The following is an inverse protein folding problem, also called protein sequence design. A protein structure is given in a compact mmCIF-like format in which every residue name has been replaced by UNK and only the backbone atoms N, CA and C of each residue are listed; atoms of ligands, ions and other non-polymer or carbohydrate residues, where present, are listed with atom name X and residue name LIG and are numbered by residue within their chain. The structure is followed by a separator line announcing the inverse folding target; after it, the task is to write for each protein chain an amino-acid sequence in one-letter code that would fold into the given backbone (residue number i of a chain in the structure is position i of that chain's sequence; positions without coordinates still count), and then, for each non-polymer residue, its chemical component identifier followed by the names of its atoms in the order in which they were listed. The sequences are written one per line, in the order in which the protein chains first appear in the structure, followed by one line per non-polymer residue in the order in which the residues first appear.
data_IF_426287384035
#
_entry.id   IF_426287384035
#
_cell.length_a   1.000
_cell.length_b   1.000
_cell.length_c   1.000
_cell.angle_alpha   90.00
_cell.angle_beta   90.00
_cell.angle_gamma   90.00
#
_symmetry.space_group_name_H-M   'P 1'
#
loop_
_entity.id
_entity.type
_entity.pdbx_description
1 polymer ?
#
# COMPACT_ATOMS: atom_id res chain seq x y z
N UNK A 1 2.46 -16.18 -6.29
CA UNK A 1 3.66 -15.25 -5.45
C UNK A 1 3.46 -14.26 -4.57
N UNK A 2 4.15 -13.51 -4.08
CA UNK A 2 3.97 -12.92 -2.65
C UNK A 2 5.15 -11.65 -3.46
N UNK A 3 4.17 -10.19 -3.24
CA UNK A 3 4.86 -9.09 -3.92
C UNK A 3 4.73 -7.95 -2.25
N UNK A 4 5.97 -7.51 -2.14
CA UNK A 4 5.59 -6.65 -1.08
C UNK A 4 5.23 -4.92 -1.47
N UNK A 5 4.65 -3.99 -0.71
CA UNK A 5 4.34 -2.93 -1.40
C UNK A 5 4.56 -1.70 -0.45
N UNK A 6 5.50 -1.14 -0.45
CA UNK A 6 5.84 0.21 0.13
C UNK A 6 5.78 1.40 0.12
N UNK A 7 5.79 2.08 0.69
CA UNK A 7 5.43 3.77 0.78
C UNK A 7 7.03 4.14 0.41
N UNK A 8 7.10 5.07 -0.66
CA UNK A 8 8.56 5.00 -1.35
C UNK A 8 8.79 6.22 -0.38
N UNK A 9 8.39 7.08 0.51
CA UNK A 9 9.09 8.36 1.26
C UNK A 9 9.65 7.70 2.73
N UNK A 10 8.71 6.95 3.58
CA UNK A 10 9.17 6.75 4.49
C UNK A 10 9.63 5.06 4.76
N UNK A 11 9.47 4.17 3.34
CA UNK A 11 10.27 2.94 3.66
C UNK A 11 9.42 1.88 4.31
N UNK A 12 8.21 2.52 4.64
CA UNK A 12 7.54 1.24 5.30
C UNK A 12 6.37 0.69 4.52
N UNK A 13 6.27 -0.34 4.62
CA UNK A 13 5.06 -1.52 4.05
C UNK A 13 3.26 -0.68 4.21
N UNK A 14 2.93 -0.70 3.20
CA UNK A 14 1.59 -0.51 2.99
C UNK A 14 0.84 -1.60 3.39
N UNK A 15 0.24 -1.23 4.57
CA UNK A 15 -0.60 -2.37 5.15
C UNK A 15 -1.92 -2.00 5.28
N UNK A 16 -3.03 -3.45 4.98
CA UNK A 16 -4.68 -2.44 4.99
C UNK A 16 -4.80 -2.00 3.93
N UNK A 17 -4.12 -1.92 3.02
CA UNK A 17 -4.20 -0.84 1.38
C UNK A 17 -4.70 -1.23 0.30
N UNK A 18 -5.86 -0.82 -0.37
CA UNK A 18 -6.49 -0.92 -1.49
C UNK A 18 -5.43 -0.05 -2.46
N UNK A 19 -5.31 -1.09 -3.21
CA UNK A 19 -4.98 -0.39 -4.65
C UNK A 19 -4.98 -1.60 -5.73
N UNK A 20 -4.61 -0.85 -6.91
CA UNK A 20 -4.89 -1.30 -8.41
C UNK A 20 -2.92 -1.34 -8.66
N UNK A 21 -3.20 -2.98 -9.16
CA UNK A 21 -2.01 -2.90 -9.76
C UNK A 21 -2.58 -3.09 -11.66
N UNK A 22 -1.41 -2.44 -12.19
CA UNK A 22 -1.49 -2.21 -13.82
C UNK A 22 -0.01 -3.39 -13.98
N UNK A 23 -1.37 -4.16 -15.25
CA UNK A 23 -0.24 -5.19 -15.35
C UNK A 23 0.23 -5.31 -16.96
N UNK A 24 1.62 -5.35 -17.91
CA UNK A 24 1.85 -5.29 -18.51
C UNK A 24 2.76 -6.78 -19.30
N UNK A 25 2.01 -6.98 -20.36
CA UNK A 25 2.24 -8.84 -20.71
C UNK A 25 1.39 -9.18 -21.49
N UNK A 26 0.91 -10.61 -21.45
CA UNK A 26 0.33 -11.70 -21.86
C UNK A 26 -1.15 -11.52 -21.69
N UNK A 27 -0.75 -11.18 -20.72
CA UNK A 27 -2.09 -10.79 -19.14
C UNK A 27 -2.26 -9.70 -19.08
N UNK A 28 -1.69 -8.72 -19.70
CA UNK A 28 -2.39 -7.19 -19.66
C UNK A 28 -3.96 -6.51 -19.34
N UNK A 29 -3.53 -6.01 -17.97
CA UNK A 29 -4.99 -5.60 -17.46
C UNK A 29 -4.33 -4.64 -16.22
N UNK A 30 -5.63 -5.07 -15.80
CA UNK A 30 -6.03 -4.27 -13.97
C UNK A 30 -6.28 -4.99 -13.46
N UNK A 31 -5.51 -4.98 -12.18
CA UNK A 31 -5.84 -6.04 -10.56
C UNK A 31 -6.16 -5.08 -9.43
N UNK A 32 -7.02 -5.23 -9.24
CA UNK A 32 -7.30 -4.33 -7.40
C UNK A 32 -7.11 -5.19 -6.15
N UNK A 33 -6.44 -5.26 -5.58
CA UNK A 33 -5.58 -6.00 -4.54
C UNK A 33 -5.80 -4.86 -3.36
N UNK A 34 -5.93 -5.67 -2.02
CA UNK A 34 -5.94 -5.25 -1.05
C UNK A 34 -4.16 -5.67 -0.12
N UNK A 35 -3.23 -4.92 0.61
CA UNK A 35 -2.32 -5.40 1.00
C UNK A 35 -2.91 -6.32 2.20
N UNK A 36 -1.84 -7.10 2.79
CA UNK A 36 -2.13 -7.70 4.09
C UNK A 36 -1.39 -7.10 5.39
N UNK A 37 -1.47 -7.54 6.37
CA UNK A 37 -0.72 -7.00 7.68
C UNK A 37 0.51 -6.85 7.73
N UNK A 38 1.37 -7.57 6.45
CA UNK A 38 2.84 -7.09 6.14
C UNK A 38 3.16 -6.15 5.14
N UNK A 39 2.14 -5.88 4.58
CA UNK A 39 1.96 -5.29 3.68
C UNK A 39 2.29 -5.45 2.21
N UNK A 40 1.74 -6.94 2.49
CA UNK A 40 2.47 -7.75 0.97
C UNK A 40 0.79 -7.99 0.13
N UNK A 41 1.01 -8.42 -1.04
CA UNK A 41 -0.13 -9.19 -2.12
C UNK A 41 0.30 -10.29 -2.89
N UNK A 42 -1.03 -11.48 -2.41
CA UNK A 42 -0.54 -12.58 -3.23
C UNK A 42 -0.88 -12.35 -4.71
N UNK A 43 -0.12 -12.27 -5.70
CA UNK A 43 -0.78 -12.18 -6.82
C UNK A 43 -0.38 -13.46 -7.80
N UNK A 44 -1.05 -14.16 -8.21
CA UNK A 44 -1.16 -15.19 -9.38
C UNK A 44 -0.10 -15.65 -10.22
N UNK A 45 0.23 -16.77 -10.22
CA UNK A 45 1.57 -16.96 -10.92
C UNK A 45 1.59 -16.94 -12.30
N UNK A 46 0.59 -17.33 -13.17
CA UNK A 46 0.21 -16.62 -14.55
C UNK A 46 0.70 -15.41 -14.80
N UNK A 47 0.94 -14.26 -13.70
CA UNK A 47 1.61 -12.71 -13.96
C UNK A 47 2.88 -12.94 -14.07
N UNK A 48 3.50 -13.93 -13.53
CA UNK A 48 5.39 -14.23 -13.64
C UNK A 48 5.27 -13.86 -14.76
N UNK A 49 6.39 -12.68 -14.70
CA UNK A 49 7.54 -12.43 -15.96
C UNK A 49 6.69 -11.25 -16.21
N UNK A 50 5.77 -10.86 -15.93
CA UNK A 50 5.00 -9.74 -16.75
C UNK A 50 5.58 -8.31 -15.81
N UNK A 51 5.68 -7.23 -16.60
CA UNK A 51 5.67 -6.20 -15.61
C UNK A 51 4.21 -5.61 -15.11
N UNK A 52 4.40 -5.04 -13.79
CA UNK A 52 3.57 -4.59 -12.89
C UNK A 52 3.96 -3.31 -12.33
N UNK A 53 2.87 -2.33 -12.22
CA UNK A 53 2.89 -1.28 -11.46
C UNK A 53 1.82 -0.94 -10.55
N UNK A 54 2.18 -0.57 -9.16
CA UNK A 54 0.98 -0.49 -8.78
C UNK A 54 0.43 1.19 -9.13
N UNK A 55 -0.45 1.51 -8.66
CA UNK A 55 -1.32 2.65 -8.81
C UNK A 55 -2.46 2.80 -7.38
N UNK A 56 -1.96 4.17 -6.88
CA UNK A 56 -2.71 4.14 -5.69
C UNK A 56 -3.15 6.05 -5.82
N UNK A 57 -4.76 6.24 -5.50
CA UNK A 57 -4.99 7.81 -5.52
C UNK A 57 -3.82 8.60 -6.73
N UNK A 58 -4.25 7.90 -8.00
CA UNK A 58 -4.21 8.55 -8.97
C UNK A 58 -2.58 8.41 -9.39
N UNK A 59 -1.74 8.28 -8.13
CA UNK A 59 -0.44 8.33 -8.35
C UNK A 59 0.09 6.89 -9.09
N UNK A 60 1.15 7.06 -10.16
CA UNK A 60 1.57 5.47 -10.19
C UNK A 60 3.29 5.57 -9.85
N UNK A 61 3.24 4.32 -9.38
CA UNK A 61 4.63 3.54 -8.89
C UNK A 61 5.51 3.45 -10.14
N UNK A 62 6.69 2.82 -10.37
CA UNK A 62 7.69 2.04 -10.85
C UNK A 62 7.09 1.00 -11.43
N UNK A 63 7.67 0.37 -12.78
CA UNK A 63 7.40 -0.65 -13.44
C UNK A 63 8.14 -1.35 -12.71
N UNK A 64 7.69 -3.07 -12.36
CA UNK A 64 9.20 -3.95 -12.30
C UNK A 64 8.21 -5.41 -12.65
N UNK A 65 9.68 -6.30 -12.66
CA UNK A 65 9.07 -7.51 -13.10
C UNK A 65 8.49 -8.13 -11.94
N UNK A 66 7.02 -9.28 -11.95
CA UNK A 66 6.32 -9.34 -11.25
C UNK A 66 7.00 -11.00 -10.80
N UNK A 67 7.81 -11.10 -10.12
CA UNK A 67 8.15 -12.23 -9.50
C UNK A 67 8.17 -12.43 -7.89
N UNK A 68 8.58 -13.53 -7.61
CA UNK A 68 8.43 -13.80 -5.71
C UNK A 68 9.55 -12.79 -4.93
N UNK A 69 8.78 -12.23 -3.85
CA UNK A 69 9.75 -11.26 -3.37
C UNK A 69 9.76 -9.78 -3.94
N UNK A 70 9.60 -9.84 -5.14
CA UNK A 70 9.96 -8.04 -5.51
C UNK A 70 8.76 -7.23 -4.91
N UNK A 71 9.24 -6.16 -4.93
CA UNK A 71 8.71 -4.79 -3.72
C UNK A 71 8.60 -3.95 -4.86
N UNK A 72 7.17 -2.99 -4.59
CA UNK A 72 6.46 -2.61 -5.02
C UNK A 72 6.42 -0.85 -4.47
N UNK A 73 6.99 -0.32 -4.75
CA UNK A 73 7.34 1.41 -4.17
C UNK A 73 6.66 2.09 -5.16
N UNK A 74 5.40 3.31 -4.04
CA UNK A 74 4.49 3.94 -4.14
C UNK A 74 4.72 5.08 -2.84
N UNK A 75 4.74 6.48 -4.05
CA UNK A 75 4.51 7.72 -2.55
C UNK A 75 2.89 7.59 -2.65
N UNK A 76 2.74 6.99 -1.44
CA UNK A 76 1.38 6.90 -1.02
C UNK A 76 1.34 8.68 -0.50
N UNK A 77 0.51 9.17 -0.77
CA UNK A 77 -0.48 10.16 -0.24
C UNK A 77 -1.25 10.11 0.22
N UNK A 78 -1.30 9.30 2.17
CA UNK A 78 -2.08 8.85 2.45
C UNK A 78 -3.02 10.51 2.83
N UNK A 79 -4.50 10.47 2.11
CA UNK A 79 -5.15 11.49 2.72
C UNK A 79 -5.41 10.48 4.21
N UNK A 80 -5.39 11.42 4.83
CA UNK A 80 -5.61 10.51 6.18
C UNK A 80 -7.04 10.43 6.63
N UNK A 81 -7.82 9.89 6.06
CA UNK A 81 -9.10 9.14 6.37
C UNK A 81 -8.60 8.90 7.71
N UNK A 82 -8.85 9.28 8.88
CA UNK A 82 -9.59 9.20 9.97
C UNK A 82 -9.32 7.96 10.82
N UNK A 83 -8.22 8.48 11.36
CA UNK A 83 -7.65 8.49 12.82
C UNK A 83 -8.38 9.63 13.51
N UNK A 84 -9.99 8.93 13.80
CA UNK A 84 -10.62 9.86 15.13
C UNK A 84 -10.00 9.59 16.57
N UNK A 85 -8.41 9.88 16.42
CA UNK A 85 -8.43 10.10 17.79
C UNK A 85 -9.00 10.89 18.81
N UNK A 86 -10.03 10.75 19.65
CA UNK A 86 -10.12 12.06 20.40
C UNK A 86 -9.95 11.45 21.59
N UNK A 87 -8.62 12.26 21.41
CA UNK A 87 -7.49 12.75 22.48
C UNK A 87 -8.52 13.48 23.37
N UNK A 88 -9.24 12.48 24.52
CA UNK A 88 -10.15 13.09 25.26
C UNK A 88 -8.98 13.80 26.91
N UNK A 89 -8.23 14.84 26.63
CA UNK A 89 -7.60 15.24 27.63
C UNK A 89 -8.19 15.07 28.91
N UNK A 90 -7.57 14.39 29.92
CA UNK A 90 -7.70 14.63 31.27
C UNK A 90 -7.67 16.22 31.96
N UNK A 91 -8.26 17.15 31.85
CA UNK A 91 -7.70 18.27 32.49
C UNK A 91 -8.34 18.51 33.43
N UNK A 92 -7.34 17.48 34.71
CA UNK A 92 -7.01 17.63 35.97
C UNK A 92 -7.41 19.36 36.77
N UNK A 93 -8.37 19.21 37.27
CA UNK A 93 -8.65 20.61 37.95
C UNK A 93 -8.18 20.53 39.30
N UNK A 94 -7.18 19.86 39.96
CA UNK A 94 -6.81 20.53 41.01
C UNK A 94 -6.88 22.08 41.19
N UNK A 95 -7.57 23.12 41.80
CA UNK A 95 -7.84 23.78 42.64
C UNK A 95 -7.97 24.10 43.82
N UNK A 96 -6.71 23.74 45.17
CA UNK A 96 -6.26 24.30 46.80
C UNK A 96 -6.35 26.03 46.50
N UNK A 97 -8.08 26.45 47.19
CA UNK A 97 -7.65 27.10 48.09
C UNK A 97 -8.97 27.81 48.69
#
# INVERSE_FOLDING_TARGET
MKIMVIDATTKRPLVNTKLQLQIRGKESGFVTVTTDQSGAVQLDDKYRGHQVCALFNGTQGAWVAANEGTTLSLTAKTTAQGSKEKNKEEKNKETWK
#
